data_IF_921509331286
#
_entry.id   IF_921509331286
#
_cell.length_a   1.000
_cell.length_b   1.000
_cell.length_c   1.000
_cell.angle_alpha   90.00
_cell.angle_beta   90.00
_cell.angle_gamma   90.00
#
_symmetry.space_group_name_H-M   'P 1'
#
loop_
_entity.id
_entity.type
_entity.pdbx_description
1 polymer ?
#
# COMPACT_ATOMS: atom_id res chain seq x y z
N UNK A 1 -6.86 -12.04 25.97
CA UNK A 1 -6.69 -11.51 24.88
C UNK A 1 -8.07 -10.60 24.56
N UNK A 2 -7.50 -9.08 24.25
CA UNK A 2 -8.71 -8.53 24.21
C UNK A 2 -9.69 -8.75 23.06
N UNK A 3 -11.47 -8.47 23.58
CA UNK A 3 -12.62 -8.80 22.78
C UNK A 3 -13.34 -7.61 22.23
N UNK A 4 -13.36 -7.66 20.99
CA UNK A 4 -13.75 -6.42 19.62
C UNK A 4 -15.24 -6.36 20.36
N UNK A 5 -15.43 -4.60 21.15
CA UNK A 5 -17.20 -4.32 21.19
C UNK A 5 -17.95 -4.48 19.90
N UNK A 6 -18.89 -5.54 20.06
CA UNK A 6 -19.88 -6.01 18.96
C UNK A 6 -21.13 -4.59 18.68
N UNK A 7 -21.06 -3.85 19.70
CA UNK A 7 -21.99 -2.56 19.43
C UNK A 7 -21.36 -2.00 18.71
N UNK A 8 -19.83 -1.52 17.78
CA UNK A 8 -19.43 -0.92 16.93
C UNK A 8 -19.37 -1.93 15.62
N UNK A 9 -20.19 -3.10 15.50
CA UNK A 9 -19.88 -3.38 14.31
C UNK A 9 -21.06 -2.88 13.40
N UNK A 10 -21.02 -2.29 12.32
CA UNK A 10 -21.88 -1.70 11.46
C UNK A 10 -21.15 0.04 11.67
N UNK A 11 -20.57 0.28 12.89
CA UNK A 11 -20.06 1.70 12.94
C UNK A 11 -18.88 2.12 12.61
N UNK A 12 -17.73 1.41 12.13
CA UNK A 12 -16.60 1.48 11.72
C UNK A 12 -16.70 2.34 10.63
N UNK A 13 -15.41 2.65 10.58
CA UNK A 13 -15.15 3.78 8.88
C UNK A 13 -13.45 3.42 8.99
N UNK A 14 -13.29 3.84 7.40
CA UNK A 14 -11.79 3.55 6.65
C UNK A 14 -11.55 5.01 6.39
N UNK A 15 -10.19 5.60 6.38
CA UNK A 15 -10.21 6.52 6.26
C UNK A 15 -8.92 6.61 5.15
N UNK A 16 -8.72 6.58 4.35
CA UNK A 16 -7.36 6.44 3.32
C UNK A 16 -7.20 7.77 2.96
N UNK A 17 -6.10 8.17 3.17
CA UNK A 17 -5.30 8.95 2.83
C UNK A 17 -4.03 9.07 1.79
N UNK A 18 -4.47 9.56 0.45
CA UNK A 18 -3.32 9.32 -0.24
C UNK A 18 -2.29 10.66 0.07
N UNK A 19 -1.25 9.94 -0.88
CA UNK A 19 -0.06 11.26 -0.61
C UNK A 19 1.05 11.12 -2.05
N UNK A 20 1.96 12.13 -2.14
CA UNK A 20 2.89 12.23 -3.19
C UNK A 20 3.90 13.08 -2.41
N UNK A 21 5.29 12.20 -2.29
CA UNK A 21 6.43 13.16 -1.95
C UNK A 21 5.51 13.83 -0.52
N UNK A 22 5.21 13.24 0.45
CA UNK A 22 4.48 14.02 1.48
C UNK A 22 3.42 14.64 1.42
N UNK A 23 2.98 15.10 0.16
CA UNK A 23 1.70 15.85 0.01
C UNK A 23 0.66 15.75 -0.49
N UNK A 24 -0.59 15.92 -0.09
CA UNK A 24 -1.92 15.16 -0.74
C UNK A 24 -1.82 15.34 -1.88
N UNK A 25 -2.80 14.04 -1.88
CA UNK A 25 -2.86 13.98 -3.72
C UNK A 25 -4.52 13.35 -3.80
N UNK A 26 -5.26 14.53 -4.12
CA UNK A 26 -6.31 14.42 -4.33
C UNK A 26 -6.49 14.25 -5.60
N UNK A 27 -7.75 13.86 -6.59
CA UNK A 27 -8.23 13.21 -7.53
C UNK A 27 -8.00 11.39 -7.85
N UNK A 28 -8.80 10.72 -8.65
CA UNK A 28 -8.88 9.40 -8.62
C UNK A 28 -9.97 9.40 -7.83
N UNK A 29 -10.05 7.95 -8.16
CA UNK A 29 -11.19 7.12 -7.24
C UNK A 29 -11.01 5.86 -6.85
N UNK A 30 -11.36 5.62 -5.55
CA UNK A 30 -11.08 4.57 -4.74
C UNK A 30 -12.43 3.67 -5.17
N UNK A 31 -12.26 2.27 -4.91
CA UNK A 31 -13.20 1.33 -4.23
C UNK A 31 -12.99 0.16 -3.09
N UNK A 32 -13.82 -0.24 -2.23
CA UNK A 32 -13.81 -0.70 -1.08
C UNK A 32 -14.58 -2.17 -1.61
N UNK A 33 -13.69 -3.12 -1.04
CA UNK A 33 -14.49 -4.19 -0.80
C UNK A 33 -14.33 -5.43 0.22
N UNK A 34 -15.68 -5.68 0.96
CA UNK A 34 -15.48 -6.92 1.79
C UNK A 34 -14.73 -7.93 1.38
N UNK A 35 -13.87 -8.45 1.31
CA UNK A 35 -13.30 -9.29 1.50
C UNK A 35 -13.53 -10.68 2.23
N UNK A 36 -13.20 -10.29 4.04
CA UNK A 36 -13.22 -11.14 4.78
C UNK A 36 -14.42 -11.19 5.87
N UNK A 37 -14.94 -11.90 6.48
CA UNK A 37 -15.89 -11.94 7.52
C UNK A 37 -14.95 -12.13 8.63
N UNK A 38 -15.35 -11.62 9.68
CA UNK A 38 -14.92 -11.97 10.92
C UNK A 38 -15.10 -13.14 11.60
N UNK A 39 -14.15 -14.36 11.87
CA UNK A 39 -15.20 -15.06 12.53
C UNK A 39 -14.06 -15.76 14.12
N UNK A 40 -15.06 -16.15 15.06
CA UNK A 40 -14.46 -16.20 16.44
C UNK A 40 -14.27 -17.65 16.84
N UNK A 41 -13.23 -17.83 17.14
CA UNK A 41 -13.10 -19.91 17.68
C UNK A 41 -12.30 -19.55 18.47
N UNK A 42 -12.78 -19.90 20.20
CA UNK A 42 -12.03 -20.19 21.31
C UNK A 42 -11.39 -19.05 21.82
N UNK A 43 -12.00 -17.27 21.91
CA UNK A 43 -12.11 -16.66 22.02
C UNK A 43 -10.55 -15.67 21.24
N UNK A 44 -10.79 -16.44 19.63
CA UNK A 44 -9.53 -15.73 19.00
C UNK A 44 -10.30 -15.02 17.91
N UNK A 45 -9.87 -14.10 17.21
CA UNK A 45 -10.66 -13.23 16.20
C UNK A 45 -9.66 -13.59 15.25
N UNK A 46 -10.59 -14.17 13.75
CA UNK A 46 -9.70 -14.28 12.87
C UNK A 46 -10.83 -13.88 11.35
N UNK A 47 -10.15 -13.53 10.21
CA UNK A 47 -10.81 -13.23 8.99
C UNK A 47 -10.66 -14.87 8.13
N UNK A 48 -12.26 -14.71 7.57
CA UNK A 48 -12.51 -16.21 6.64
C UNK A 48 -13.07 -15.29 5.58
N UNK A 49 -12.34 -15.93 4.70
CA UNK A 49 -13.16 -15.63 3.30
C UNK A 49 -14.75 -15.14 2.71
N UNK A 50 -15.07 -14.34 2.09
CA UNK A 50 -16.67 -14.23 2.23
C UNK A 50 -16.90 -15.24 1.22
N UNK A 51 -18.34 -15.58 1.26
CA UNK A 51 -18.81 -16.82 0.02
C UNK A 51 -18.38 -16.60 -0.98
N UNK A 52 -18.81 -15.28 -1.53
CA UNK A 52 -18.24 -15.37 -3.20
C UNK A 52 -17.02 -15.80 -3.53
N UNK A 53 -16.08 -15.51 -2.60
CA UNK A 53 -14.26 -16.04 -2.98
C UNK A 53 -13.86 -17.34 -2.20
N UNK A 54 -14.49 -18.26 -1.63
CA UNK A 54 -14.69 -18.99 -0.59
C UNK A 54 -13.47 -19.86 -1.29
N UNK A 55 -14.06 -20.30 -3.10
CA UNK A 55 -13.85 -21.80 -3.46
C UNK A 55 -12.64 -21.14 -4.08
N UNK A 56 -11.99 -20.30 -4.33
CA UNK A 56 -10.85 -19.18 -4.51
C UNK A 56 -9.70 -19.15 -3.46
N UNK A 57 -10.05 -18.54 -2.43
CA UNK A 57 -9.74 -18.63 -1.37
C UNK A 57 -10.14 -19.44 -0.22
N UNK A 58 -9.72 -20.89 0.02
CA UNK A 58 -10.52 -21.54 1.19
C UNK A 58 -10.09 -20.75 1.98
N UNK A 59 -8.93 -20.13 2.81
CA UNK A 59 -8.49 -19.55 3.76
C UNK A 59 -7.88 -18.23 3.41
N UNK A 60 -7.49 -17.40 4.14
CA UNK A 60 -6.26 -16.44 4.44
C UNK A 60 -5.20 -16.79 4.78
N UNK A 61 -3.97 -16.44 4.01
CA UNK A 61 -2.99 -16.25 4.17
C UNK A 61 -2.19 -15.39 5.34
N UNK A 62 -1.12 -14.56 5.37
CA UNK A 62 -0.93 -13.71 6.05
C UNK A 62 -1.53 -12.13 5.33
N UNK A 63 -2.39 -12.06 6.28
CA UNK A 63 -3.02 -10.67 5.50
C UNK A 63 -2.20 -9.85 5.55
N UNK A 64 -1.25 -9.27 5.94
CA UNK A 64 -0.34 -8.59 6.06
C UNK A 64 0.96 -8.28 4.56
N UNK A 65 0.22 -9.43 3.65
CA UNK A 65 1.00 -9.98 2.60
C UNK A 65 0.38 -8.83 1.79
N UNK A 66 1.13 -7.88 1.11
CA UNK A 66 1.02 -7.17 -0.19
C UNK A 66 0.47 -8.35 -1.44
N UNK A 67 0.97 -9.58 -1.42
CA UNK A 67 0.75 -10.81 -2.88
C UNK A 67 -0.63 -10.77 -2.56
N UNK A 68 -1.21 -10.98 -1.26
CA UNK A 68 -2.80 -11.53 -0.88
C UNK A 68 -3.74 -9.88 -1.62
N UNK A 69 -3.62 -8.92 -1.67
CA UNK A 69 -4.03 -8.23 -1.88
C UNK A 69 -4.29 -8.12 -3.61
N UNK A 70 -3.04 -8.34 -3.97
CA UNK A 70 -2.82 -8.44 -5.40
C UNK A 70 -3.75 -9.84 -6.03
N UNK A 71 -3.84 -10.89 -5.25
CA UNK A 71 -4.33 -11.80 -6.00
C UNK A 71 -5.69 -11.28 -5.58
N UNK A 72 -6.41 -11.21 -4.64
CA UNK A 72 -7.91 -10.70 -4.19
C UNK A 72 -8.33 -9.89 -5.07
N UNK A 73 -7.45 -8.97 -5.65
CA UNK A 73 -7.71 -7.43 -6.75
C UNK A 73 -8.53 -8.30 -8.37
N UNK A 74 -7.38 -9.67 -8.64
CA UNK A 74 -7.82 -10.44 -9.49
C UNK A 74 -9.14 -10.86 -9.70
N UNK A 75 -10.32 -11.00 -8.34
CA UNK A 75 -11.36 -11.34 -8.03
C UNK A 75 -12.54 -10.48 -7.73
N UNK A 76 -11.88 -9.43 -8.48
CA UNK A 76 -12.88 -8.02 -7.93
C UNK A 76 -14.49 -8.40 -9.09
N UNK A 77 -14.19 -8.65 -9.81
CA UNK A 77 -15.34 -8.82 -10.98
C UNK A 77 -16.28 -10.14 -10.03
N UNK A 78 -16.20 -10.62 -8.88
CA UNK A 78 -16.85 -11.68 -7.71
C UNK A 78 -17.21 -11.21 -6.62
N UNK A 79 -16.41 -10.07 -6.41
CA UNK A 79 -16.70 -9.11 -4.77
C UNK A 79 -17.96 -8.02 -4.99
N UNK A 80 -19.28 -7.55 -4.33
CA UNK A 80 -19.86 -6.51 -4.40
C UNK A 80 -18.95 -5.01 -3.65
N UNK A 81 -18.84 -4.15 -4.49
CA UNK A 81 -18.53 -3.22 -4.40
C UNK A 81 -19.44 -2.15 -2.68
N UNK A 82 -18.47 -1.76 -1.75
CA UNK A 82 -19.52 -1.14 -0.78
C UNK A 82 -20.17 -0.06 -0.79
N UNK A 83 -19.40 0.43 -1.91
CA UNK A 83 -20.52 1.78 -2.37
C UNK A 83 -20.72 1.29 -3.93
N UNK A 84 -21.77 1.90 -4.56
CA UNK A 84 -22.17 1.55 -5.85
C UNK A 84 -21.41 2.10 -6.91
N UNK A 85 -20.47 3.39 -6.63
CA UNK A 85 -19.65 3.89 -7.75
C UNK A 85 -18.50 4.25 -6.37
N UNK A 86 -16.85 4.09 -6.89
CA UNK A 86 -16.18 4.38 -6.36
C UNK A 86 -16.17 5.75 -6.39
N UNK A 87 -15.76 5.76 -4.90
CA UNK A 87 -15.60 7.33 -4.41
C UNK A 87 -14.69 8.28 -4.40
N UNK A 88 -14.46 8.78 -4.86
CA UNK A 88 -13.92 10.48 -5.29
C UNK A 88 -12.66 10.53 -3.73
N UNK A 89 -11.16 10.58 -4.47
CA UNK A 89 -10.49 11.47 -3.24
C UNK A 89 -10.24 12.92 -2.99
N UNK A 90 -10.56 13.32 -2.41
CA UNK A 90 -10.64 14.85 -2.23
C UNK A 90 -9.70 15.84 -2.09
N UNK A 91 -9.17 16.96 -2.52
CA UNK A 91 -8.44 17.58 -2.58
C UNK A 91 -7.43 17.54 -1.51
N UNK A 92 -7.80 17.22 0.01
CA UNK A 92 -6.85 16.97 0.92
C UNK A 92 -6.29 15.65 0.74
N UNK A 93 -6.33 15.00 -0.24
CA UNK A 93 -6.05 13.60 -0.51
C UNK A 93 -6.92 12.42 0.21
N UNK A 94 -7.73 13.21 0.97
CA UNK A 94 -8.71 11.97 1.74
C UNK A 94 -10.05 11.09 1.22
N UNK A 95 -10.57 10.28 1.27
CA UNK A 95 -11.76 9.38 1.34
C UNK A 95 -11.91 8.51 1.81
N UNK A 96 -13.34 8.78 2.86
CA UNK A 96 -13.78 8.04 3.91
C UNK A 96 -14.91 7.19 3.85
N UNK A 97 -14.62 5.91 4.38
CA UNK A 97 -15.52 4.52 3.71
C UNK A 97 -16.51 4.87 5.59
N UNK A 98 -18.12 5.33 5.74
CA UNK A 98 -18.54 5.16 7.53
C UNK A 98 -19.54 3.07 6.89
N UNK A 99 -19.98 3.59 8.29
CA UNK A 99 -20.90 2.62 8.65
C UNK A 99 -20.61 1.21 8.00
N UNK A 100 -19.16 1.04 8.42
CA UNK A 100 -18.67 -0.42 7.93
C UNK A 100 -18.63 -1.70 8.90
N UNK A 101 -19.34 -3.16 8.47
CA UNK A 101 -19.53 -3.75 9.49
C UNK A 101 -18.00 -4.78 9.66
N UNK A 102 -17.47 -5.36 10.66
CA UNK A 102 -16.58 -5.83 10.96
C UNK A 102 -16.01 -6.38 9.87
N UNK A 103 -14.72 -6.51 9.42
CA UNK A 103 -14.06 -7.44 7.99
C UNK A 103 -13.07 -7.32 8.03
N UNK A 104 -12.78 -7.74 6.68
CA UNK A 104 -11.28 -7.62 5.83
C UNK A 104 -11.83 -6.58 4.83
N UNK A 105 -11.18 -5.67 4.40
CA UNK A 105 -11.32 -5.28 3.25
C UNK A 105 -10.38 -4.69 2.35
N UNK A 106 -11.04 -4.76 0.84
CA UNK A 106 -9.41 -4.58 -0.20
C UNK A 106 -9.74 -3.23 -0.88
N UNK A 107 -9.11 -2.27 -0.74
CA UNK A 107 -9.01 -1.51 -1.00
C UNK A 107 -8.55 -1.60 -2.60
N UNK A 108 -9.19 -0.88 -3.54
CA UNK A 108 -8.52 -0.74 -5.35
C UNK A 108 -8.90 0.68 -5.88
N UNK A 109 -7.49 1.03 -6.16
CA UNK A 109 -7.71 2.38 -7.10
C UNK A 109 -8.09 2.22 -8.55
N UNK A 110 -9.24 2.47 -8.70
CA UNK A 110 -10.20 2.70 -9.77
C UNK A 110 -9.46 3.33 -10.76
N UNK A 111 -9.31 4.49 -10.55
CA UNK A 111 -8.66 5.76 -11.41
C UNK A 111 -7.42 6.57 -10.73
N UNK A 112 -6.27 6.71 -11.09
CA UNK A 112 -5.43 7.86 -10.67
C UNK A 112 -5.93 8.71 -11.25
N UNK A 113 -5.36 9.86 -10.38
CA UNK A 113 -4.88 11.33 -10.54
C UNK A 113 -4.51 11.44 -12.04
N UNK A 114 -4.75 12.39 -12.57
CA UNK A 114 -3.99 12.91 -14.05
C UNK A 114 -2.90 12.94 -13.55
N UNK A 115 -2.19 12.17 -14.53
CA UNK A 115 -0.06 12.38 -14.44
C UNK A 115 -0.01 11.45 -13.16
N UNK A 116 -0.45 10.59 -12.72
CA UNK A 116 0.19 9.56 -11.73
C UNK A 116 -0.67 8.21 -12.25
N UNK A 117 0.38 6.94 -11.65
CA UNK A 117 -0.11 6.10 -11.67
C UNK A 117 -1.00 5.12 -10.54
N UNK A 118 -1.29 4.48 -11.00
CA UNK A 118 -2.35 3.53 -9.89
C UNK A 118 -1.19 3.07 -8.75
N UNK A 119 -1.66 3.22 -7.20
CA UNK A 119 -1.43 2.55 -5.92
C UNK A 119 -1.60 0.93 -6.01
N UNK A 120 -0.95 0.46 -5.63
CA UNK A 120 -1.02 -0.98 -5.46
C UNK A 120 -2.33 -1.51 -4.76
N UNK A 121 -3.17 -2.47 -4.72
CA UNK A 121 -4.11 -2.76 -3.74
C UNK A 121 -3.87 -2.99 -2.29
N UNK A 122 -4.49 -3.04 -1.26
CA UNK A 122 -4.36 -3.36 -0.03
C UNK A 122 -5.10 -3.80 0.91
N UNK A 123 -5.11 -3.79 2.28
CA UNK A 123 -5.70 -4.79 2.73
C UNK A 123 -5.90 -3.78 4.23
N UNK A 124 -7.22 -3.54 4.75
CA UNK A 124 -7.51 -3.11 5.54
C UNK A 124 -8.38 -3.51 6.87
N UNK A 125 -7.87 -4.12 7.97
CA UNK A 125 -8.82 -4.69 8.69
C UNK A 125 -9.93 -3.79 10.05
N UNK A 126 -11.05 -4.09 10.49
CA UNK A 126 -12.24 -3.93 10.99
C UNK A 126 -12.15 -4.70 11.60
N UNK A 127 -12.71 -4.57 13.33
CA UNK A 127 -11.65 -3.61 13.46
C UNK A 127 -10.26 -3.77 14.01
N UNK A 128 -9.02 -3.32 13.46
CA UNK A 128 -7.96 -3.02 13.52
C UNK A 128 -7.31 -3.03 15.03
N UNK A 129 -6.23 -4.28 15.63
CA UNK A 129 -6.01 -4.55 16.89
C UNK A 129 -4.07 -3.44 16.71
N UNK A 130 -4.34 -2.41 17.40
CA UNK A 130 -2.73 -1.75 17.69
C UNK A 130 -2.87 -1.91 19.70
N UNK A 131 -1.77 -1.94 20.00
CA UNK A 131 -1.09 -2.01 21.06
C UNK A 131 -1.75 -2.54 21.88
N UNK A 132 -2.44 -3.85 21.32
CA UNK A 132 -3.54 -4.70 22.37
C UNK A 132 -5.29 -3.66 23.05
N UNK A 133 -5.33 -2.79 21.80
CA UNK A 133 -6.66 -1.99 21.93
C UNK A 133 -7.32 -2.21 20.00
N UNK A 134 -8.43 -2.54 20.20
CA UNK A 134 -9.40 -2.61 18.94
C UNK A 134 -9.73 -1.18 18.81
N UNK A 135 -9.29 -0.30 17.54
CA UNK A 135 -9.65 0.83 16.61
C UNK A 135 -10.65 0.38 15.52
N UNK A 136 -11.89 0.90 15.71
CA UNK A 136 -13.07 0.68 14.86
C UNK A 136 -12.97 1.99 13.80
N UNK A 137 -11.68 2.92 13.91
CA UNK A 137 -12.14 3.98 12.61
C UNK A 137 -10.59 3.83 12.33
N UNK A 138 -10.29 3.22 11.59
CA UNK A 138 -8.91 3.07 10.90
C UNK A 138 -8.87 4.11 9.40
N UNK A 139 -6.91 4.88 10.00
CA UNK A 139 -6.81 5.22 8.86
C UNK A 139 -5.62 4.56 8.87
N UNK A 140 -5.56 4.56 6.93
CA UNK A 140 -4.78 4.07 6.05
C UNK A 140 -4.25 5.21 5.59
N UNK A 141 -2.98 5.09 5.09
CA UNK A 141 -1.68 5.67 3.93
C UNK A 141 -1.21 4.71 3.17
N UNK A 142 -1.28 4.10 2.15
CA UNK A 142 -1.19 3.26 1.37
C UNK A 142 0.39 4.05 0.92
N UNK A 143 1.68 3.09 1.75
CA UNK A 143 3.25 3.07 1.45
C UNK A 143 3.41 2.72 0.06
N UNK A 144 3.26 3.97 -0.81
CA UNK A 144 3.28 3.88 -2.37
C UNK A 144 3.88 5.03 -2.82
N UNK A 145 5.17 4.89 -3.29
CA UNK A 145 5.46 5.71 -4.43
C UNK A 145 5.13 5.68 -5.94
N UNK A 146 3.59 6.77 -5.96
CA UNK A 146 3.37 7.14 -7.07
C UNK A 146 3.81 7.47 -8.27
N UNK A 147 4.50 6.67 -9.32
CA UNK A 147 5.57 7.54 -10.13
C UNK A 147 4.77 8.24 -11.27
N UNK A 148 5.01 9.19 -11.25
CA UNK A 148 4.26 10.68 -12.07
C UNK A 148 4.45 9.69 -13.46
N UNK A 149 3.22 9.60 -14.22
CA UNK A 149 3.35 8.82 -15.84
C UNK A 149 3.92 10.05 -16.53
N UNK A 150 5.02 9.65 -16.90
CA UNK A 150 5.98 10.21 -18.18
C UNK A 150 4.95 10.54 -19.40
N UNK A 151 3.90 11.36 -19.25
CA UNK A 151 3.15 11.30 -20.87
C UNK A 151 3.98 12.16 -21.74
N UNK A 152 4.84 11.33 -22.69
CA UNK A 152 5.48 10.81 -23.94
C UNK A 152 4.32 11.37 -25.26
N UNK A 153 4.02 12.98 -25.08
CA UNK A 153 3.75 13.54 -26.05
C UNK A 153 4.22 12.82 -27.39
N UNK A 154 3.33 12.30 -28.34
CA UNK A 154 4.02 11.83 -29.68
C UNK A 154 4.87 12.96 -30.31
N UNK A 155 5.90 13.70 -30.26
CA UNK A 155 5.91 15.10 -31.08
C UNK A 155 6.11 14.45 -32.27
N UNK A 156 5.10 14.30 -33.46
CA UNK A 156 5.22 14.45 -34.67
C UNK A 156 6.17 15.21 -35.33
N UNK A 157 7.41 15.11 -35.58
CA UNK A 157 8.23 16.06 -36.50
C UNK A 157 7.85 16.17 -37.89
N UNK A 158 7.98 16.59 -38.66
CA UNK A 158 7.82 15.98 -39.94
C UNK A 158 8.93 15.91 -40.51
N UNK A 159 8.69 14.59 -41.36
CA UNK A 159 10.31 14.54 -42.38
C UNK A 159 10.85 15.23 -43.52
N UNK A 160 11.75 15.04 -43.59
CA UNK A 160 12.77 15.49 -44.23
C UNK A 160 14.01 14.53 -44.38
N UNK A 161 14.00 13.83 -45.32
CA UNK A 161 15.67 12.92 -45.79
C UNK A 161 16.38 14.07 -46.81
N UNK A 162 16.88 13.67 -47.32
CA UNK A 162 18.69 12.73 -46.95
C UNK A 162 20.10 13.21 -46.92
N UNK A 163 20.67 12.88 -46.64
CA UNK A 163 22.27 12.96 -47.07
C UNK A 163 22.76 11.76 -46.50
N UNK A 164 23.61 10.72 -47.04
CA UNK A 164 25.08 9.89 -46.83
C UNK A 164 25.86 10.76 -45.74
N UNK A 165 26.53 9.80 -44.82
CA UNK A 165 28.07 8.85 -45.24
C UNK A 165 28.53 9.05 -43.63
N UNK A 166 28.99 7.65 -43.66
CA UNK A 166 30.68 6.88 -42.84
C UNK A 166 30.69 6.89 -41.60
N UNK A 167 30.68 6.31 -41.00
CA UNK A 167 31.39 6.15 -40.09
C UNK A 167 31.65 6.25 -38.52
N UNK A 168 31.62 5.17 -37.35
CA UNK A 168 32.44 5.39 -36.54
C UNK A 168 31.92 5.69 -35.39
N UNK A 169 31.79 4.42 -34.47
CA UNK A 169 31.80 4.27 -32.86
C UNK A 169 29.89 4.63 -32.23
N UNK A 170 29.90 3.58 -31.89
CA UNK A 170 29.31 3.14 -30.47
C UNK A 170 29.71 3.54 -29.18
N UNK A 171 28.34 4.38 -28.77
CA UNK A 171 29.07 4.89 -27.67
C UNK A 171 28.44 3.99 -26.50
N UNK A 172 29.88 4.06 -25.78
CA UNK A 172 30.35 3.38 -24.77
C UNK A 172 29.37 3.83 -23.52
N UNK A 173 27.70 2.68 -23.35
CA UNK A 173 27.62 3.40 -21.93
C UNK A 173 28.04 3.31 -20.67
N UNK A 174 29.01 4.11 -20.36
CA UNK A 174 29.89 4.16 -19.07
C UNK A 174 28.84 3.55 -17.82
N UNK A 175 28.99 2.18 -17.60
CA UNK A 175 28.80 2.52 -15.93
C UNK A 175 29.70 3.20 -14.92
N UNK A 176 28.62 3.58 -14.71
CA UNK A 176 28.66 5.03 -13.30
C UNK A 176 29.29 4.45 -11.63
N UNK A 177 30.12 3.64 -12.22
CA UNK A 177 30.85 2.74 -10.80
C UNK A 177 30.52 3.85 -9.46
N UNK A 178 29.93 4.31 -8.51
CA UNK A 178 29.38 4.69 -7.39
C UNK A 178 28.27 4.00 -6.85
N UNK A 179 27.86 4.10 -6.05
CA UNK A 179 28.55 3.75 -4.61
C UNK A 179 28.03 3.06 -3.30
N UNK A 180 29.35 2.00 -3.92
CA UNK A 180 29.31 0.94 -2.59
C UNK A 180 29.80 1.22 -1.44
N UNK A 181 31.21 2.11 -1.57
CA UNK A 181 32.16 2.55 -0.31
C UNK A 181 31.27 3.40 0.79
N UNK A 182 29.71 3.64 0.49
CA UNK A 182 29.47 4.47 1.62
C UNK A 182 28.56 3.92 2.65
N UNK A 183 27.96 3.11 2.36
CA UNK A 183 27.30 2.12 2.77
C UNK A 183 28.25 1.31 3.95
N UNK A 184 29.27 0.93 3.69
CA UNK A 184 30.34 0.66 4.41
C UNK A 184 30.71 1.03 6.27
N UNK A 185 30.78 2.31 5.82
CA UNK A 185 31.13 3.22 6.48
C UNK A 185 30.14 3.67 8.17
N UNK A 186 28.80 3.72 7.54
CA UNK A 186 27.68 3.60 8.60
C UNK A 186 27.75 2.62 9.15
N UNK A 187 27.73 0.92 8.89
CA UNK A 187 27.62 0.17 9.91
C UNK A 187 28.80 -0.13 11.22
N UNK A 188 30.02 0.50 10.78
CA UNK A 188 31.21 0.49 11.49
C UNK A 188 30.76 1.22 12.61
N UNK A 189 30.36 2.39 12.41
CA UNK A 189 29.81 3.24 13.87
C UNK A 189 29.70 2.93 14.66
N UNK A 190 28.15 2.44 14.31
CA UNK A 190 27.34 1.85 14.92
C UNK A 190 27.69 0.94 16.41
N UNK A 191 28.79 -0.04 15.66
CA UNK A 191 29.13 -1.12 16.89
C UNK A 191 30.29 -0.27 17.49
N UNK A 192 31.04 0.29 16.94
CA UNK A 192 31.94 0.94 18.14
C UNK A 192 31.16 1.74 19.42
N UNK A 193 30.03 2.54 18.98
CA UNK A 193 29.14 3.55 20.00
C UNK A 193 28.64 2.45 20.98
N UNK A 194 28.44 0.98 20.52
CA UNK A 194 27.99 0.23 21.14
C UNK A 194 28.78 -0.67 22.30
N UNK A 195 29.78 -1.07 21.84
CA UNK A 195 30.99 -1.15 22.49
C UNK A 195 31.31 -0.50 23.81
N UNK A 196 31.38 0.87 23.45
CA UNK A 196 32.17 2.08 24.36
C UNK A 196 30.59 2.25 25.76
N UNK A 197 29.42 2.24 24.97
CA UNK A 197 28.14 2.26 25.85
C UNK A 197 27.94 0.84 26.95
N UNK A 198 29.48 -0.12 26.15
CA UNK A 198 28.76 -1.28 27.34
C UNK A 198 29.97 -1.35 28.13
N UNK A 199 31.14 -0.85 28.04
CA UNK A 199 32.25 -0.81 28.61
C UNK A 199 31.69 0.12 30.11
N UNK A 200 30.65 1.26 29.91
CA UNK A 200 30.41 2.39 31.07
C UNK A 200 29.12 1.81 32.15
N UNK A 201 29.04 0.73 31.42
CA UNK A 201 28.06 0.36 32.49
C UNK A 201 28.52 -0.89 33.64
N UNK A 202 29.67 -1.30 33.05
CA UNK A 202 30.73 -2.12 34.23
C UNK A 202 31.50 -1.72 35.39
N UNK A 203 31.22 -0.56 35.46
CA UNK A 203 32.49 -0.13 36.68
C UNK A 203 31.59 0.94 37.98
N UNK A 204 30.55 0.57 38.05
CA UNK A 204 29.65 0.91 39.08
C UNK A 204 29.53 -0.28 40.06
N UNK A 205 30.51 -1.01 40.78
CA UNK A 205 30.02 -1.62 41.88
C UNK A 205 31.34 -1.61 42.96
#
# INVERSE_FOLDING_TARGET
>A
HPVPDERKDGHCSITVTMTYQEKALGGGTLALYKVGDVAEEDGNYSFVPVAAIRQDFPQFGDIQSPDLAEKLSKLESKLTPVTALPQKVGENGKVTFLELPFGLYLVVQKTAPAGYGKTEPFLVSLPYLEEGEYQYDVASQPKTDLEREVTTKPTTSPTTKPASSSGGKLPQTGQLWWPVPVLACGGLGCIVVGLFRRRRAGDED
#
